data_IF_380226175557
#
_entry.id   IF_380226175557
#
_cell.length_a   1.000
_cell.length_b   1.000
_cell.length_c   1.000
_cell.angle_alpha   90.00
_cell.angle_beta   90.00
_cell.angle_gamma   90.00
#
_symmetry.space_group_name_H-M   'P 1'
#
loop_
_entity.id
_entity.type
_entity.pdbx_description
1 polymer ?
#
# COMPACT_ATOMS: atom_id res chain seq x y z
N UNK A 1 59.18 -44.30 -9.46
CA UNK A 1 59.89 -42.64 -8.38
C UNK A 1 58.79 -41.95 -7.80
N UNK A 2 58.64 -42.54 -6.64
CA UNK A 2 58.86 -41.25 -5.56
C UNK A 2 57.85 -40.21 -5.40
N UNK A 3 56.51 -40.42 -5.35
CA UNK A 3 56.21 -39.61 -3.75
C UNK A 3 55.55 -38.51 -3.65
N UNK A 4 54.22 -38.31 -3.05
CA UNK A 4 53.96 -37.55 -2.21
C UNK A 4 54.55 -36.54 -1.68
N UNK A 5 54.21 -35.58 -0.90
CA UNK A 5 53.38 -35.16 0.18
C UNK A 5 52.50 -33.81 -0.05
N UNK A 6 51.50 -33.93 0.61
CA UNK A 6 50.41 -32.85 0.65
C UNK A 6 51.75 -31.53 1.45
N UNK A 7 50.76 -29.99 1.56
CA UNK A 7 51.07 -29.32 2.44
C UNK A 7 50.08 -28.57 2.50
N UNK A 8 48.89 -29.27 2.94
CA UNK A 8 47.35 -27.66 3.65
C UNK A 8 48.22 -26.59 4.06
N UNK A 9 47.70 -25.62 3.76
CA UNK A 9 47.66 -24.61 4.05
C UNK A 9 46.41 -23.66 4.27
N UNK A 10 45.60 -24.10 5.39
CA UNK A 10 44.60 -23.51 5.98
C UNK A 10 45.26 -21.84 6.12
N UNK A 11 45.01 -20.74 5.71
CA UNK A 11 45.37 -19.37 6.28
C UNK A 11 43.90 -18.95 5.95
N UNK A 12 43.15 -19.08 6.66
CA UNK A 12 41.99 -17.71 7.13
C UNK A 12 41.44 -16.38 6.38
N UNK A 13 40.31 -16.88 6.01
CA UNK A 13 39.67 -16.02 5.83
C UNK A 13 39.69 -14.89 7.28
N UNK A 14 40.64 -13.55 7.05
CA UNK A 14 40.82 -12.71 8.17
C UNK A 14 39.82 -11.16 6.90
N UNK A 15 38.97 -11.16 8.21
CA UNK A 15 37.35 -10.25 7.53
C UNK A 15 38.97 -8.76 7.85
N UNK A 16 39.08 -7.54 7.31
CA UNK A 16 39.38 -6.58 7.46
C UNK A 16 38.73 -6.20 6.64
N UNK A 17 37.87 -5.50 6.70
CA UNK A 17 36.88 -4.31 6.79
C UNK A 17 37.58 -2.83 6.49
N UNK A 18 39.03 -2.59 6.33
CA UNK A 18 39.39 -1.15 6.22
C UNK A 18 38.43 -0.12 6.31
N UNK A 19 37.54 0.23 7.51
CA UNK A 19 36.98 1.48 7.77
C UNK A 19 38.47 2.15 7.60
N UNK A 20 38.64 2.81 6.71
CA UNK A 20 39.75 4.27 6.99
C UNK A 20 40.06 4.72 5.17
N UNK A 21 39.15 4.89 4.60
CA UNK A 21 38.96 6.27 3.87
C UNK A 21 38.98 7.73 4.67
N UNK A 22 39.81 8.12 4.32
CA UNK A 22 40.18 9.82 4.84
C UNK A 22 39.37 10.78 3.81
N UNK A 23 38.30 11.08 4.33
CA UNK A 23 37.08 11.93 3.40
C UNK A 23 38.03 13.34 2.75
N UNK A 24 39.06 12.81 1.92
CA UNK A 24 39.35 14.10 0.78
C UNK A 24 38.15 14.87 0.02
N UNK A 25 38.55 16.27 0.02
CA UNK A 25 37.34 16.53 -1.09
C UNK A 25 36.98 15.98 -2.19
N UNK A 26 37.65 15.08 -2.51
CA UNK A 26 37.93 14.24 -4.46
C UNK A 26 37.08 13.05 -4.04
N UNK A 27 37.27 12.58 -2.90
CA UNK A 27 36.44 11.06 -2.25
C UNK A 27 34.88 11.66 -2.36
N UNK A 28 34.91 12.86 -1.36
CA UNK A 28 32.83 13.90 -1.30
C UNK A 28 32.44 14.15 -2.79
N UNK A 29 33.02 14.89 -3.29
CA UNK A 29 32.67 15.19 -4.74
C UNK A 29 32.06 13.43 -5.52
N UNK A 30 32.96 12.86 -5.40
CA UNK A 30 32.49 11.60 -6.03
C UNK A 30 31.34 10.36 -5.18
N UNK A 31 31.39 10.99 -3.97
CA UNK A 31 29.71 10.69 -3.34
C UNK A 31 28.58 10.99 -3.85
N UNK A 32 29.05 12.16 -3.87
CA UNK A 32 27.44 13.08 -4.37
C UNK A 32 27.44 12.88 -5.69
N UNK A 33 28.41 12.87 -6.68
CA UNK A 33 28.00 12.17 -7.46
C UNK A 33 27.01 10.75 -8.14
N UNK A 34 27.56 9.79 -7.11
CA UNK A 34 26.88 9.14 -7.07
C UNK A 34 25.92 8.72 -6.70
N UNK A 35 25.89 9.51 -5.62
CA UNK A 35 24.21 9.53 -5.31
C UNK A 35 23.28 10.08 -5.68
N UNK A 36 23.44 11.36 -6.91
CA UNK A 36 22.95 11.93 -8.03
C UNK A 36 22.54 11.08 -8.94
N UNK A 37 23.65 10.57 -9.29
CA UNK A 37 23.35 9.28 -10.61
C UNK A 37 22.55 7.97 -10.18
N UNK A 38 22.45 7.92 -8.46
CA UNK A 38 21.72 6.70 -8.48
C UNK A 38 19.77 6.71 -8.38
N UNK A 39 20.16 8.39 -7.82
CA UNK A 39 18.45 8.66 -7.70
C UNK A 39 17.94 9.15 -9.23
N UNK A 40 18.42 9.39 -9.98
CA UNK A 40 18.46 9.43 -11.67
C UNK A 40 18.36 8.50 -12.06
N UNK A 41 19.25 7.21 -11.90
CA UNK A 41 18.61 6.16 -12.31
C UNK A 41 17.25 5.41 -11.72
N UNK A 42 16.92 5.46 -10.32
CA UNK A 42 15.90 4.67 -9.61
C UNK A 42 15.14 6.04 -10.77
N UNK A 43 14.77 7.20 -10.88
CA UNK A 43 13.89 7.65 -11.42
C UNK A 43 13.38 7.38 -13.14
N UNK A 44 14.44 6.81 -13.35
CA UNK A 44 14.56 6.66 -14.92
C UNK A 44 13.64 4.80 -15.05
N UNK A 45 14.12 4.28 -13.78
CA UNK A 45 13.38 2.61 -13.77
C UNK A 45 12.09 3.17 -13.50
N UNK A 46 11.84 3.85 -12.41
CA UNK A 46 10.40 3.99 -11.95
C UNK A 46 9.49 4.62 -13.21
N UNK A 47 9.82 5.58 -14.20
CA UNK A 47 9.80 6.18 -15.32
C UNK A 47 9.44 5.45 -16.47
N UNK A 48 9.94 4.19 -16.54
CA UNK A 48 9.98 3.01 -17.54
C UNK A 48 9.41 2.08 -17.05
N UNK A 49 9.29 1.56 -15.88
CA UNK A 49 7.71 0.71 -15.07
C UNK A 49 6.57 1.38 -15.54
N UNK A 50 6.27 2.32 -15.09
CA UNK A 50 5.10 3.18 -15.05
C UNK A 50 4.55 3.68 -16.56
N UNK A 51 5.83 3.68 -17.98
CA UNK A 51 5.31 3.57 -19.26
C UNK A 51 5.32 1.84 -19.68
N UNK A 52 5.19 1.33 -19.14
CA UNK A 52 4.68 -0.44 -19.07
C UNK A 52 3.39 -0.75 -18.54
N UNK A 53 3.52 -0.48 -17.39
CA UNK A 53 2.31 -0.69 -16.58
C UNK A 53 1.42 0.62 -16.43
N UNK A 54 0.47 0.88 -16.98
CA UNK A 54 -0.60 2.29 -16.75
C UNK A 54 -1.16 2.14 -15.40
N UNK A 55 -1.70 1.43 -15.12
CA UNK A 55 -2.23 0.60 -13.68
C UNK A 55 -1.15 1.33 -12.37
N UNK A 56 0.09 1.26 -12.86
CA UNK A 56 0.69 1.84 -11.45
C UNK A 56 0.25 3.19 -10.66
N UNK A 57 -0.40 3.62 -9.24
CA UNK A 57 -0.46 4.73 -9.26
C UNK A 57 0.51 5.79 -9.58
N UNK A 58 0.51 6.96 -10.01
CA UNK A 58 1.25 8.24 -10.28
C UNK A 58 0.58 8.84 -9.37
N UNK A 59 1.71 8.89 -8.22
CA UNK A 59 1.67 9.71 -6.98
C UNK A 59 1.16 10.72 -7.48
N UNK A 60 -0.19 11.46 -6.50
CA UNK A 60 -0.88 12.73 -7.49
C UNK A 60 0.03 14.10 -7.16
N UNK A 61 -0.02 14.69 -7.86
CA UNK A 61 1.34 16.12 -8.08
C UNK A 61 0.56 16.29 -6.32
N UNK A 62 1.54 16.44 -5.38
CA UNK A 62 0.67 17.15 -4.20
C UNK A 62 1.46 18.73 -3.96
N UNK A 63 2.33 19.07 -5.16
CA UNK A 63 2.71 19.96 -5.26
C UNK A 63 2.49 19.90 -6.84
N UNK A 64 2.31 21.97 -6.62
CA UNK A 64 2.12 22.78 -7.70
C UNK A 64 2.67 23.86 -8.07
N UNK A 65 3.59 24.54 -9.32
CA UNK A 65 4.24 25.70 -9.36
C UNK A 65 3.06 26.30 -10.13
N UNK A 66 3.19 27.35 -8.88
CA UNK A 66 1.99 28.53 -9.06
C UNK A 66 3.08 29.80 -9.28
N UNK A 67 3.17 30.78 -10.42
CA UNK A 67 3.77 31.78 -10.55
C UNK A 67 5.20 31.67 -10.13
N UNK A 68 5.60 30.59 -9.89
CA UNK A 68 7.20 30.59 -9.73
C UNK A 68 7.64 30.27 -8.43
N UNK A 69 6.23 29.62 -7.65
CA UNK A 69 6.55 28.86 -6.17
C UNK A 69 6.18 27.83 -6.06
N UNK A 70 6.18 27.20 -5.65
CA UNK A 70 6.26 25.77 -5.37
C UNK A 70 5.02 25.78 -3.75
N UNK A 71 3.84 25.57 -4.64
CA UNK A 71 2.08 25.34 -3.60
C UNK A 71 1.94 23.82 -3.26
N UNK A 72 2.13 23.75 -1.78
CA UNK A 72 1.10 22.29 -1.41
C UNK A 72 0.19 22.33 -1.58
N UNK A 73 -0.52 21.25 -2.11
CA UNK A 73 -1.77 20.90 -2.22
C UNK A 73 -2.20 19.99 -1.13
N UNK A 74 -3.00 20.41 -0.34
CA UNK A 74 -2.96 19.52 1.12
C UNK A 74 -4.16 18.58 0.33
N UNK A 75 -5.19 19.18 -0.09
CA UNK A 75 -6.40 18.04 -0.55
C UNK A 75 -5.96 16.87 -1.54
N UNK A 76 -4.36 16.98 -2.27
CA UNK A 76 -3.97 16.22 -3.17
C UNK A 76 -2.85 15.66 -2.13
N UNK A 77 -3.19 15.56 -0.93
CA UNK A 77 -1.99 14.51 0.04
C UNK A 77 -2.95 13.30 0.42
N UNK A 78 -2.31 12.23 0.68
CA UNK A 78 -3.13 10.50 1.04
C UNK A 78 -2.95 10.89 2.31
N UNK A 79 -4.23 10.60 2.88
CA UNK A 79 -4.47 10.66 4.15
C UNK A 79 -4.87 9.09 4.46
N UNK A 80 -4.07 8.53 5.42
CA UNK A 80 -4.71 7.26 6.18
C UNK A 80 -5.24 7.57 7.54
N UNK A 81 -6.70 7.26 7.19
CA UNK A 81 -7.95 7.22 8.01
C UNK A 81 -7.49 6.34 9.32
N UNK A 82 -6.61 6.12 10.35
CA UNK A 82 -6.94 4.49 11.40
C UNK A 82 -8.08 4.89 12.19
N UNK A 83 -8.48 3.81 12.37
CA UNK A 83 -9.84 3.95 13.76
C UNK A 83 -9.06 3.78 15.02
N UNK A 84 -9.90 4.81 15.96
CA UNK A 84 -9.26 4.56 17.34
C UNK A 84 -9.56 3.21 17.78
N UNK A 85 -8.35 3.19 18.95
CA UNK A 85 -9.52 1.99 19.57
C UNK A 85 -8.56 0.67 19.12
N UNK A 86 -8.15 0.50 18.33
CA UNK A 86 -7.23 -1.05 17.60
C UNK A 86 -6.23 -1.47 18.40
N UNK A 87 -6.02 -1.25 19.47
CA UNK A 87 -5.55 -2.20 20.47
C UNK A 87 -6.27 -2.65 21.41
N UNK A 88 -7.74 -2.12 21.45
CA UNK A 88 -8.82 -3.06 22.30
C UNK A 88 -9.59 -3.70 21.36
N UNK A 89 -9.35 -4.41 19.85
CA UNK A 89 -10.19 -4.77 19.05
C UNK A 89 -10.09 -6.21 19.29
N UNK A 90 -11.31 -7.09 19.55
CA UNK A 90 -11.53 -8.66 19.05
C UNK A 90 -10.78 -9.32 18.10
N UNK A 91 -11.15 -8.80 17.07
CA UNK A 91 -10.99 -9.21 15.46
C UNK A 91 -9.59 -9.51 15.53
N UNK A 92 -8.46 -10.00 15.34
CA UNK A 92 -7.35 -10.70 15.06
C UNK A 92 -6.94 -10.97 13.52
N UNK A 93 -6.26 -10.46 12.95
CA UNK A 93 -5.41 -11.15 11.78
C UNK A 93 -6.05 -12.13 11.23
N UNK A 94 -6.00 -13.50 11.88
CA UNK A 94 -5.78 -15.07 11.54
C UNK A 94 -7.53 -15.21 12.54
N UNK A 95 -8.14 -16.18 11.95
CA UNK A 95 -8.92 -17.23 12.55
C UNK A 95 -8.43 -18.74 12.97
N UNK A 96 -9.31 -18.66 14.44
CA UNK A 96 -8.70 -20.46 14.68
C UNK A 96 -9.05 -21.11 14.02
N UNK A 97 -8.42 -22.50 13.89
CA UNK A 97 -8.72 -23.58 12.62
C UNK A 97 -9.70 -24.37 12.74
N UNK A 98 -10.95 -24.36 14.00
CA UNK A 98 -11.88 -24.89 14.41
C UNK A 98 -12.98 -24.31 14.55
N UNK A 99 -12.85 -23.37 13.63
CA UNK A 99 -14.02 -22.42 13.31
C UNK A 99 -14.58 -22.60 11.75
N UNK A 100 -15.67 -22.97 12.34
CA UNK A 100 -16.54 -23.34 10.73
C UNK A 100 -16.87 -22.01 9.59
N UNK A 101 -16.89 -22.90 8.54
CA UNK A 101 -16.48 -21.79 7.34
C UNK A 101 -18.00 -21.48 7.22
N UNK A 102 -18.33 -20.42 7.37
CA UNK A 102 -19.83 -20.11 6.69
C UNK A 102 -20.05 -20.02 5.19
N UNK A 103 -20.46 -20.90 4.71
CA UNK A 103 -20.97 -20.88 3.15
C UNK A 103 -21.74 -19.68 3.23
N UNK A 104 -21.04 -18.90 2.62
CA UNK A 104 -21.77 -17.41 2.53
C UNK A 104 -22.25 -17.23 0.89
N UNK A 105 -23.16 -17.04 0.57
CA UNK A 105 -23.87 -17.03 -1.19
C UNK A 105 -23.11 -15.26 -1.28
N UNK A 106 -23.04 -15.05 -2.93
CA UNK A 106 -22.59 -13.92 -3.60
C UNK A 106 -23.21 -12.80 -2.96
N UNK A 107 -23.12 -11.62 -2.66
CA UNK A 107 -23.63 -10.11 -1.98
C UNK A 107 -23.96 -10.05 -3.78
N UNK A 108 -25.64 -10.09 -4.18
CA UNK A 108 -25.90 -9.81 -5.21
C UNK A 108 -27.10 -7.80 -4.51
N UNK A 109 -27.05 -7.01 -6.15
CA UNK A 109 -27.81 -5.93 -5.66
C UNK A 109 -29.28 -6.75 -5.01
N UNK A 110 -29.80 -7.86 -5.61
CA UNK A 110 -30.93 -8.01 -5.02
C UNK A 110 -30.64 -8.58 -3.24
N UNK A 111 -29.42 -8.84 -2.57
CA UNK A 111 -29.38 -9.44 -1.81
C UNK A 111 -29.61 -8.04 -0.69
N UNK A 112 -28.86 -7.13 -1.37
CA UNK A 112 -28.82 -6.15 -0.78
C UNK A 112 -29.68 -5.25 -0.32
N UNK A 113 -30.45 -5.12 -1.27
CA UNK A 113 -31.71 -4.66 -1.28
C UNK A 113 -32.94 -5.16 -0.27
N UNK A 114 -32.68 -6.42 -0.28
CA UNK A 114 -33.45 -7.65 0.38
C UNK A 114 -33.66 -6.99 1.96
N UNK A 115 -31.98 -7.17 2.26
CA UNK A 115 -31.53 -6.92 3.73
C UNK A 115 -31.80 -5.83 4.04
N UNK A 116 -31.61 -4.50 3.43
CA UNK A 116 -31.82 -2.91 3.67
C UNK A 116 -33.66 -2.66 4.22
N UNK A 117 -33.90 -2.77 2.87
CA UNK A 117 -35.42 -2.45 2.68
C UNK A 117 -36.64 -3.24 3.08
N UNK A 118 -36.47 -4.60 2.98
CA UNK A 118 -37.94 -5.11 2.44
C UNK A 118 -38.71 -5.19 3.32
N UNK A 119 -37.90 -5.29 4.91
CA UNK A 119 -38.68 -5.36 6.20
C UNK A 119 -39.60 -4.08 6.26
N UNK A 120 -39.16 -2.88 5.95
CA UNK A 120 -39.97 -1.43 6.32
C UNK A 120 -40.50 -1.10 5.17
N UNK A 121 -40.13 -1.67 4.03
CA UNK A 121 -41.21 -2.27 2.83
C UNK A 121 -42.66 -2.84 3.32
N UNK A 122 -42.59 -3.84 4.09
CA UNK A 122 -43.63 -4.62 4.30
C UNK A 122 -44.13 -4.33 5.58
N UNK A 123 -43.55 -3.74 6.50
CA UNK A 123 -43.84 -2.84 7.88
C UNK A 123 -45.04 -2.10 7.08
N UNK A 124 -44.65 -1.12 6.17
CA UNK A 124 -45.60 0.40 5.11
C UNK A 124 -46.57 -0.43 4.56
N UNK A 125 -46.41 -1.70 3.80
CA UNK A 125 -47.66 -2.37 3.04
C UNK A 125 -48.49 -2.74 4.28
N UNK A 126 -48.36 -3.59 5.16
CA UNK A 126 -49.03 -3.54 6.65
C UNK A 126 -49.69 -2.45 6.81
N UNK A 127 -49.28 -1.14 7.00
CA UNK A 127 -49.97 -0.08 7.70
C UNK A 127 -50.89 0.92 6.59
N UNK A 128 -50.97 0.45 5.12
CA UNK A 128 -51.78 0.03 4.21
C UNK A 128 -51.05 1.79 2.90
N UNK A 129 -50.23 1.87 3.49
CA UNK A 129 -49.14 3.02 2.85
C UNK A 129 -48.98 2.98 1.64
N UNK A 130 -49.83 3.65 0.45
CA UNK A 130 -49.34 3.30 -1.01
C UNK A 130 -48.00 3.62 -1.67
N UNK A 131 -48.00 2.57 -2.54
CA UNK A 131 -46.43 2.11 -3.66
C UNK A 131 -46.00 3.60 -3.84
N UNK A 132 -46.79 4.83 -4.47
CA UNK A 132 -45.92 6.01 -4.18
C UNK A 132 -45.11 6.26 -2.64
N UNK A 133 -46.30 6.83 -1.75
CA UNK A 133 -45.60 6.84 -0.29
C UNK A 133 -44.40 6.19 0.11
N UNK A 134 -43.86 4.86 -0.32
CA UNK A 134 -43.17 3.77 0.19
C UNK A 134 -42.19 4.15 -0.83
N UNK A 135 -42.37 4.49 -1.81
CA UNK A 135 -40.90 4.09 -3.01
C UNK A 135 -40.15 5.88 -2.98
N UNK A 136 -41.51 7.14 -2.19
CA UNK A 136 -40.59 7.96 -2.07
C UNK A 136 -39.70 8.37 -0.33
N UNK A 137 -40.01 7.10 0.60
CA UNK A 137 -39.57 7.07 1.92
C UNK A 137 -38.45 6.90 1.54
N UNK A 138 -38.17 5.48 0.27
CA UNK A 138 -37.03 4.91 -0.19
C UNK A 138 -35.74 5.77 -0.02
N UNK A 139 -36.69 6.68 -1.28
CA UNK A 139 -35.84 7.57 -1.78
C UNK A 139 -35.12 8.95 -1.16
N UNK A 140 -35.54 8.96 0.24
CA UNK A 140 -35.67 10.27 1.33
C UNK A 140 -34.17 9.54 2.23
N UNK A 141 -33.83 8.21 2.14
CA UNK A 141 -32.95 7.70 2.83
C UNK A 141 -31.46 7.69 2.52
#
# INVERSE_FOLDING_TARGET
>A
MMWSTSVRSNSFILRNCVCGLKTTPENHRQKISYKTRYHWFLDLQKSRQRARYPWIPREPATRAEIDGQLVELPEMTLEYIVPKGLAQSELKPYVEWRAETPVTPALTARRLFDQKYFSSIQEMSEQGVGTDGIIGKIKSQ
#
